data_IF_596259339269
#
_entry.id   IF_596259339269
#
_cell.length_a   1.000
_cell.length_b   1.000
_cell.length_c   1.000
_cell.angle_alpha   90.00
_cell.angle_beta   90.00
_cell.angle_gamma   90.00
#
_symmetry.space_group_name_H-M   'P 1'
#
loop_
_entity.id
_entity.type
_entity.pdbx_description
1 polymer ?
#
# COMPACT_ATOMS: atom_id res chain seq x y z
N UNK A 1 -20.33 7.76 -0.09
CA UNK A 1 -18.98 8.50 1.12
C UNK A 1 -17.82 8.94 0.24
N UNK A 2 -17.50 10.14 0.84
CA UNK A 2 -16.47 10.93 -0.27
C UNK A 2 -15.66 10.21 -0.53
N UNK A 3 -15.04 10.17 -1.42
CA UNK A 3 -13.99 9.20 -1.98
C UNK A 3 -12.61 10.26 -1.12
N UNK A 4 -11.82 9.50 0.33
CA UNK A 4 -10.85 9.97 0.20
C UNK A 4 -10.11 10.12 -0.63
N UNK A 5 -9.28 11.06 -1.07
CA UNK A 5 -8.63 10.91 -2.06
C UNK A 5 -6.96 11.77 -2.00
N UNK A 6 -5.69 11.01 -1.91
CA UNK A 6 -4.44 10.76 -2.06
C UNK A 6 -3.60 12.20 -3.09
N UNK A 7 -2.54 12.51 -3.14
CA UNK A 7 -1.51 13.20 -3.51
C UNK A 7 -0.95 12.20 -3.76
N UNK A 8 -0.85 11.90 -4.99
CA UNK A 8 0.23 10.83 -5.29
C UNK A 8 1.43 10.94 -5.52
N UNK A 9 2.15 12.05 -5.16
CA UNK A 9 3.58 12.47 -4.75
C UNK A 9 3.66 11.68 -3.74
N UNK A 10 2.92 12.46 -2.46
CA UNK A 10 3.03 11.53 -1.39
C UNK A 10 2.89 10.08 -1.12
N UNK A 11 2.31 9.37 -1.94
CA UNK A 11 2.69 8.23 -1.69
C UNK A 11 3.22 7.67 -2.42
N UNK A 12 4.43 8.22 -3.72
CA UNK A 12 5.49 7.87 -4.15
C UNK A 12 6.57 7.77 -3.32
N UNK A 13 6.40 8.69 -2.37
CA UNK A 13 7.62 9.29 -1.31
C UNK A 13 7.64 8.64 -0.37
N UNK A 14 6.56 7.88 0.33
CA UNK A 14 6.03 6.52 0.96
C UNK A 14 6.78 5.66 0.58
N UNK A 15 6.54 5.14 -0.65
CA UNK A 15 7.02 4.11 -1.25
C UNK A 15 8.71 3.87 -1.67
N UNK A 16 9.31 4.71 -2.06
CA UNK A 16 10.68 5.07 -2.00
C UNK A 16 11.12 4.77 -0.34
N UNK A 17 10.62 5.43 0.69
CA UNK A 17 11.28 5.00 2.40
C UNK A 17 11.02 3.64 2.46
N UNK A 18 9.91 3.35 1.72
CA UNK A 18 9.59 1.83 2.52
C UNK A 18 10.60 0.73 1.43
N UNK A 19 10.61 1.42 0.57
CA UNK A 19 11.77 0.25 -0.30
C UNK A 19 13.38 -0.07 0.44
N UNK A 20 13.66 1.55 0.56
CA UNK A 20 14.75 1.74 1.89
C UNK A 20 14.77 0.88 2.72
N UNK A 21 13.43 1.13 3.98
CA UNK A 21 13.81 0.03 4.67
C UNK A 21 13.67 -1.45 4.46
N UNK A 22 13.05 -2.06 3.31
CA UNK A 22 12.95 -3.22 2.77
C UNK A 22 14.05 -3.91 2.10
N UNK A 23 14.83 -2.81 1.88
CA UNK A 23 16.56 -3.50 1.35
C UNK A 23 17.50 -3.30 2.35
N UNK A 24 17.25 -2.29 2.98
CA UNK A 24 18.41 -2.44 4.65
C UNK A 24 17.75 -3.78 5.16
N UNK A 25 16.30 -4.23 5.31
CA UNK A 25 16.21 -6.00 5.74
C UNK A 25 16.72 -6.85 5.43
N UNK A 26 16.77 -6.82 3.90
CA UNK A 26 17.27 -7.73 2.82
C UNK A 26 18.89 -8.21 2.77
N UNK A 27 19.63 -6.58 3.56
CA UNK A 27 21.02 -6.51 4.06
C UNK A 27 21.40 -7.36 5.55
N UNK A 28 20.82 -6.78 6.14
CA UNK A 28 20.79 -7.36 7.77
C UNK A 28 19.86 -8.03 8.00
N UNK A 29 19.29 -8.58 7.01
CA UNK A 29 18.55 -10.32 7.93
C UNK A 29 17.28 -9.79 9.10
N UNK A 30 17.31 -8.64 9.38
CA UNK A 30 17.34 -8.50 11.05
C UNK A 30 15.10 -8.59 10.86
N UNK A 31 15.03 -9.69 11.55
CA UNK A 31 13.64 -9.62 12.21
C UNK A 31 12.92 -8.80 12.77
N UNK A 32 13.61 -7.58 13.54
CA UNK A 32 12.90 -6.71 14.28
C UNK A 32 12.89 -5.49 13.31
N UNK A 33 13.21 -5.29 12.76
CA UNK A 33 13.26 -4.43 11.55
C UNK A 33 11.93 -4.85 10.67
N UNK A 34 12.27 -6.47 9.77
CA UNK A 34 11.18 -6.39 9.52
C UNK A 34 9.67 -6.37 9.62
N UNK A 35 9.70 -6.77 11.06
CA UNK A 35 8.37 -6.69 11.98
C UNK A 35 7.86 -5.24 12.40
N UNK A 36 8.78 -4.61 12.81
CA UNK A 36 8.50 -2.80 12.31
C UNK A 36 7.50 -2.76 11.47
N UNK A 37 8.29 -3.23 10.05
CA UNK A 37 7.64 -2.65 8.80
C UNK A 37 6.25 -3.43 8.26
N UNK A 38 6.24 -4.56 9.12
CA UNK A 38 4.91 -5.31 8.67
C UNK A 38 4.04 -5.03 9.79
N UNK A 39 3.82 -3.91 10.72
CA UNK A 39 3.32 -3.50 11.77
C UNK A 39 2.82 -2.10 11.19
N UNK A 40 4.11 -1.60 10.79
CA UNK A 40 3.55 -0.65 9.60
C UNK A 40 2.37 -0.83 8.61
N UNK A 41 2.45 -1.88 7.68
CA UNK A 41 1.84 -1.84 7.03
C UNK A 41 0.63 -2.66 6.94
N UNK A 42 0.51 -3.18 8.15
CA UNK A 42 -0.81 -3.94 8.94
C UNK A 42 -1.69 -2.37 9.08
N UNK A 43 -0.81 -1.91 10.03
CA UNK A 43 -1.75 -0.29 10.56
C UNK A 43 -2.57 0.69 8.81
N UNK A 44 -1.35 0.50 8.34
CA UNK A 44 -1.62 1.09 6.60
C UNK A 44 -3.08 0.49 6.04
N UNK A 45 -3.14 -1.04 5.82
CA UNK A 45 -3.84 -1.62 5.23
C UNK A 45 -5.04 -1.69 5.92
N UNK A 46 -5.38 -1.62 7.37
CA UNK A 46 -6.58 -2.56 8.23
C UNK A 46 -6.83 -1.15 8.94
N UNK A 47 -6.22 -0.31 9.22
CA UNK A 47 -6.98 0.89 10.31
C UNK A 47 -6.61 2.12 9.18
N UNK A 48 -5.83 2.15 8.77
CA UNK A 48 -5.79 3.47 7.49
C UNK A 48 -4.63 4.09 7.49
N UNK A 49 -4.51 5.41 6.30
CA UNK A 49 -3.23 5.23 5.15
C UNK A 49 -2.60 6.64 6.20
N UNK A 50 -3.69 7.22 6.66
CA UNK A 50 -3.43 8.27 7.59
C UNK A 50 -2.58 8.30 8.78
N UNK A 51 -2.12 6.79 9.24
CA UNK A 51 -1.28 6.48 9.79
C UNK A 51 0.09 6.49 9.41
N UNK A 52 0.82 6.51 8.13
CA UNK A 52 2.02 6.40 7.45
C UNK A 52 2.47 7.45 8.20
N UNK A 53 3.59 7.67 9.11
CA UNK A 53 4.66 8.32 9.65
C UNK A 53 4.92 9.27 8.65
N UNK A 54 5.47 8.33 7.17
CA UNK A 54 6.21 9.53 6.18
C UNK A 54 5.24 10.02 5.26
N UNK A 55 4.58 9.72 5.07
CA UNK A 55 3.07 10.08 4.55
C UNK A 55 3.05 11.94 5.12
N UNK A 56 2.52 11.54 7.00
CA UNK A 56 3.01 12.92 7.29
C UNK A 56 3.98 14.11 7.42
N UNK A 57 5.14 13.32 7.22
CA UNK A 57 6.44 14.14 7.00
C UNK A 57 6.12 14.80 5.59
N UNK A 58 5.42 13.97 4.90
CA UNK A 58 5.41 14.46 3.70
C UNK A 58 4.78 16.00 3.28
N UNK A 59 3.30 15.44 3.99
CA UNK A 59 2.66 16.74 4.47
C UNK A 59 2.50 18.28 5.15
N UNK A 60 3.56 17.41 6.23
CA UNK A 60 4.20 19.09 6.91
C UNK A 60 5.56 19.29 5.72
N UNK A 61 6.26 18.94 5.11
CA UNK A 61 7.58 19.56 4.72
C UNK A 61 8.41 19.72 3.27
N UNK A 62 7.19 19.11 2.73
CA UNK A 62 7.63 18.70 1.24
C UNK A 62 5.99 19.95 0.47
N UNK A 63 4.75 18.90 0.85
CA UNK A 63 3.52 19.37 0.70
C UNK A 63 3.50 21.16 0.36
N UNK A 64 3.42 21.70 1.81
CA UNK A 64 4.10 23.22 1.63
C UNK A 64 4.68 24.26 0.19
N UNK A 65 5.53 23.51 0.31
CA UNK A 65 6.67 23.74 -0.98
C UNK A 65 6.30 23.18 -2.35
N UNK A 66 5.24 22.55 -2.51
CA UNK A 66 4.57 22.34 -3.54
C UNK A 66 3.47 22.85 -4.06
N UNK A 67 3.10 23.51 -5.42
CA UNK A 67 1.76 23.83 -6.17
C UNK A 67 0.81 22.64 -5.96
N UNK A 68 -0.42 22.83 -5.45
CA UNK A 68 -1.71 22.32 -5.01
C UNK A 68 -1.67 21.71 -6.27
N UNK A 69 -2.21 20.26 -6.11
CA UNK A 69 -2.25 19.03 -6.93
C UNK A 69 -3.85 19.55 -7.83
N UNK A 70 -4.18 19.25 -8.54
CA UNK A 70 -5.58 19.89 -9.24
C UNK A 70 -6.55 18.37 -8.50
N UNK A 71 -7.62 18.88 -8.19
CA UNK A 71 -8.94 17.22 -7.81
C UNK A 71 -8.77 16.61 -8.40
N UNK A 72 -8.08 16.67 -10.03
CA UNK A 72 -8.93 15.14 -10.65
C UNK A 72 -7.19 14.58 -11.01
N UNK A 73 -6.29 14.99 -10.51
CA UNK A 73 -5.39 14.18 -10.32
C UNK A 73 -4.64 13.37 -9.11
N UNK A 74 -5.59 13.41 -8.04
CA UNK A 74 -5.67 12.94 -6.82
C UNK A 74 -5.91 11.19 -7.21
N UNK A 75 -5.29 10.70 -6.42
CA UNK A 75 -6.04 8.93 -6.25
C UNK A 75 -6.48 8.74 -4.98
N UNK A 76 -7.54 7.45 -5.56
CA UNK A 76 -8.44 6.93 -4.41
C UNK A 76 -7.78 5.92 -3.56
N UNK A 77 -7.84 6.56 -1.93
CA UNK A 77 -7.35 5.95 -0.94
C UNK A 77 -7.24 3.95 -1.11
N UNK A 78 -8.59 3.48 -1.56
CA UNK A 78 -8.66 2.17 -1.81
C UNK A 78 -7.61 1.19 -2.46
N UNK A 79 -7.12 1.33 -3.67
CA UNK A 79 -6.24 0.73 -4.08
C UNK A 79 -4.82 0.62 -3.42
N UNK A 80 -4.40 1.99 -2.80
CA UNK A 80 -3.46 1.99 -2.25
C UNK A 80 -3.51 1.32 -1.02
N UNK A 81 -4.48 0.82 0.00
CA UNK A 81 -4.70 0.01 0.99
C UNK A 81 -4.79 -1.48 0.61
N UNK A 82 -5.72 -1.62 -0.51
CA UNK A 82 -5.35 -3.37 -1.31
C UNK A 82 -3.44 -3.76 -1.12
N UNK A 83 -2.48 -2.79 -1.82
CA UNK A 83 -1.02 -3.08 -1.75
C UNK A 83 -0.38 -2.75 -0.85
N UNK A 84 -0.99 -2.04 0.66
CA UNK A 84 -0.67 -2.48 1.68
C UNK A 84 -0.62 -3.60 2.47
N UNK A 85 -1.55 -4.45 2.03
CA UNK A 85 -2.18 -5.98 2.11
C UNK A 85 -1.71 -6.46 2.04
N UNK A 86 -0.94 -6.68 0.18
CA UNK A 86 0.20 -7.40 0.11
C UNK A 86 1.42 -7.61 0.21
N UNK A 87 1.89 -6.13 1.03
CA UNK A 87 2.88 -5.65 1.63
C UNK A 87 2.99 -6.37 2.89
N UNK A 88 1.88 -6.50 3.51
CA UNK A 88 1.80 -7.00 4.80
C UNK A 88 2.21 -8.52 5.28
N UNK A 89 1.54 -9.69 3.95
CA UNK A 89 1.67 -10.71 3.71
C UNK A 89 3.07 -11.08 3.68
N UNK A 90 3.73 -10.50 2.68
CA UNK A 90 5.11 -10.70 2.51
C UNK A 90 6.21 -10.15 3.39
N UNK A 91 5.98 -9.16 4.47
CA UNK A 91 7.02 -8.77 5.32
C UNK A 91 6.34 -9.88 6.03
N UNK A 92 5.36 -10.15 6.65
CA UNK A 92 5.01 -10.85 7.74
C UNK A 92 5.91 -12.26 7.41
N UNK A 93 5.56 -12.76 6.47
CA UNK A 93 6.45 -14.03 5.94
C UNK A 93 7.86 -13.92 6.01
N UNK A 94 8.30 -12.86 5.96
CA UNK A 94 9.83 -12.45 5.61
C UNK A 94 10.40 -12.20 7.18
N UNK A 95 9.15 -11.51 8.32
CA UNK A 95 9.69 -11.60 9.66
C UNK A 95 9.55 -12.82 10.03
N UNK A 96 8.70 -13.88 9.91
CA UNK A 96 8.66 -15.04 10.46
C UNK A 96 9.91 -15.99 10.19
N UNK A 97 10.49 -15.76 8.66
CA UNK A 97 11.53 -16.58 8.46
C UNK A 97 12.75 -16.11 8.58
N UNK A 98 13.16 -14.55 8.63
CA UNK A 98 14.02 -14.23 9.62
C UNK A 98 14.18 -14.60 11.36
N UNK A 99 13.12 -14.02 11.61
CA UNK A 99 12.73 -14.85 13.35
C UNK A 99 13.10 -16.53 13.49
N UNK A 100 12.48 -17.18 12.82
CA UNK A 100 13.10 -18.93 12.44
C UNK A 100 14.07 -19.32 12.42
N UNK A 101 15.00 -18.29 12.00
CA UNK A 101 16.51 -18.63 11.27
C UNK A 101 16.28 -19.17 9.96
N UNK A 102 15.49 -19.36 9.31
CA UNK A 102 15.11 -19.85 7.80
C UNK A 102 15.69 -18.54 6.77
N UNK A 103 17.09 -18.37 6.91
CA UNK A 103 17.38 -16.78 6.05
C UNK A 103 16.83 -16.99 4.61
N UNK A 104 17.06 -17.86 3.81
CA UNK A 104 16.71 -17.71 3.15
C UNK A 104 15.37 -17.82 2.05
N UNK A 105 14.20 -18.43 2.93
CA UNK A 105 13.10 -18.13 2.61
C UNK A 105 12.83 -16.97 3.04
N UNK A 106 13.14 -16.10 4.63
CA UNK A 106 13.33 -14.93 4.64
C UNK A 106 13.84 -13.77 3.53
N UNK A 107 14.52 -14.09 2.84
CA UNK A 107 15.13 -13.28 1.78
C UNK A 107 14.14 -13.07 0.50
N UNK A 108 14.16 -14.46 0.22
CA UNK A 108 12.83 -14.27 -0.78
C UNK A 108 11.41 -13.77 -0.52
N UNK A 109 10.94 -13.74 0.68
CA UNK A 109 9.33 -13.07 1.04
C UNK A 109 10.29 -11.46 1.12
N UNK A 110 10.90 -11.57 1.70
CA UNK A 110 11.84 -9.59 1.86
C UNK A 110 11.76 -9.39 0.30
N UNK A 111 12.17 -10.10 -0.20
CA UNK A 111 12.70 -9.70 -2.00
C UNK A 111 10.99 -9.63 -2.70
N UNK A 112 10.43 -10.08 -2.27
CA UNK A 112 8.96 -10.62 -3.40
C UNK A 112 7.90 -8.87 -2.57
N UNK A 113 8.17 -8.80 -1.45
CA UNK A 113 7.72 -7.75 -0.64
C UNK A 113 8.94 -6.18 -1.40
N UNK A 114 10.00 -6.77 -1.58
CA UNK A 114 10.95 -4.97 -2.04
C UNK A 114 10.32 -5.32 -3.42
N UNK A 115 9.81 -6.11 -4.39
CA UNK A 115 9.47 -5.91 -5.83
C UNK A 115 8.12 -4.75 -5.77
N UNK A 116 7.41 -5.87 -4.83
CA UNK A 116 5.82 -5.32 -4.65
C UNK A 116 6.07 -3.32 -4.45
N UNK A 117 6.57 -3.28 -3.15
CA UNK A 117 7.35 -1.85 -3.34
C UNK A 117 8.06 -1.21 -4.20
N UNK A 118 8.42 -1.46 -5.17
CA UNK A 118 9.08 -0.88 -6.23
C UNK A 118 8.40 -0.60 -7.48
N UNK A 119 7.47 -1.71 -7.56
CA UNK A 119 6.48 -1.48 -8.73
C UNK A 119 5.22 -0.50 -8.44
N UNK A 120 4.78 -0.05 -6.58
CA UNK A 120 4.22 1.07 -5.92
C UNK A 120 5.16 2.57 -6.70
N UNK A 121 6.75 2.52 -6.53
CA UNK A 121 7.24 3.46 -6.32
C UNK A 121 7.78 3.76 -7.87
N UNK A 122 8.18 2.85 -8.83
CA UNK A 122 8.78 3.47 -10.27
C UNK A 122 7.18 3.24 -10.99
N UNK A 123 5.72 2.60 -10.67
CA UNK A 123 5.11 2.70 -12.68
C UNK A 123 3.84 3.49 -11.57
N UNK A 124 3.28 3.96 -10.82
CA UNK A 124 2.19 5.29 -10.18
C UNK A 124 1.30 4.83 -11.10
N UNK A 125 0.85 3.85 -11.63
CA UNK A 125 -0.18 3.86 -12.28
C UNK A 125 -0.40 1.75 -12.29
N UNK A 126 -1.36 2.20 -11.54
CA UNK A 126 -1.55 0.62 -11.07
C UNK A 126 -2.11 -0.35 -11.48
N UNK A 127 -0.85 -1.63 -11.64
CA UNK A 127 -1.08 -2.99 -12.07
C UNK A 127 -2.22 -3.45 -10.52
N UNK A 128 -2.78 -2.74 -9.42
CA UNK A 128 -3.45 -2.87 -8.32
C UNK A 128 -4.67 -2.26 -8.93
N UNK A 129 -4.89 -1.53 -10.13
CA UNK A 129 -6.20 -0.89 -10.29
C UNK A 129 -6.82 -1.53 -11.58
N UNK A 130 -5.62 -2.08 -12.22
CA UNK A 130 -5.95 -3.32 -13.42
C UNK A 130 -6.86 -4.39 -12.55
N UNK A 131 -5.71 -5.01 -11.35
CA UNK A 131 -6.32 -6.02 -11.27
C UNK A 131 -7.13 -6.04 -9.68
N UNK A 132 -7.65 -4.92 -9.34
CA UNK A 132 -8.77 -4.70 -8.38
C UNK A 132 -10.12 -4.46 -9.07
N UNK A 133 -9.68 -3.70 -10.43
CA UNK A 133 -11.02 -4.20 -11.15
C UNK A 133 -11.05 -4.75 -12.29
N UNK A 134 -10.18 -6.11 -12.25
CA UNK A 134 -10.27 -7.60 -12.66
C UNK A 134 -10.53 -8.14 -11.60
N UNK A 135 -10.23 -8.23 -10.36
CA UNK A 135 -10.90 -9.15 -9.24
C UNK A 135 -12.65 -8.67 -9.09
N UNK A 136 -12.79 -7.14 -9.21
CA UNK A 136 -14.16 -7.07 -8.95
C UNK A 136 -14.92 -7.35 -10.16
N UNK A 137 -14.55 -7.31 -11.20
CA UNK A 137 -15.54 -7.89 -12.68
C UNK A 137 -15.20 -9.62 -12.60
N UNK A 138 -14.76 -10.17 -11.43
CA UNK A 138 -15.11 -11.61 -11.44
C UNK A 138 -15.60 -11.91 -10.01
N UNK A 139 -16.00 -10.61 -8.72
CA UNK A 139 -16.72 -10.63 -8.31
C UNK A 139 -18.55 -10.86 -8.09
N UNK A 140 -19.16 -11.70 -7.98
CA UNK A 140 -20.55 -11.58 -7.96
C UNK A 140 -21.24 -10.59 -7.95
N UNK A 141 -21.74 -9.68 -8.81
CA UNK A 141 -22.50 -8.73 -8.60
C UNK A 141 -23.68 -8.86 -7.79
N UNK A 142 -23.76 -8.27 -6.42
CA UNK A 142 -25.19 -8.58 -5.59
C UNK A 142 -26.28 -7.90 -6.70
N UNK A 143 -27.37 -8.94 -7.19
CA UNK A 143 -28.36 -7.98 -8.14
C UNK A 143 -28.80 -6.89 -7.32
N UNK A 144 -29.09 -5.79 -7.63
CA UNK A 144 -29.52 -4.45 -7.10
C UNK A 144 -31.32 -4.57 -7.92
N UNK A 145 -31.90 -5.00 -6.86
CA UNK A 145 -33.37 -5.33 -7.13
C UNK A 145 -33.99 -3.77 -7.45
N UNK A 146 -34.73 -3.93 -8.86
CA UNK A 146 -35.63 -2.65 -9.25
C UNK A 146 -36.52 -2.60 -8.34
N UNK A 147 -36.11 -1.04 -7.94
CA UNK A 147 -37.23 0.02 -7.18
C UNK A 147 -38.13 0.42 -8.16
N UNK A 148 -39.98 -0.24 -7.76
CA UNK A 148 -41.17 0.27 -8.95
C UNK A 148 -40.84 1.87 -8.43
N UNK A 149 -41.51 2.52 -9.75
CA UNK A 149 -41.91 3.77 -9.78
C UNK A 149 -43.24 4.65 -9.30
N UNK A 150 -43.44 4.16 -7.50
CA UNK A 150 -44.78 5.17 -7.37
C UNK A 150 -45.17 6.49 -8.47
N UNK A 151 -46.33 5.52 -8.72
CA UNK A 151 -46.75 6.81 -9.38
C UNK A 151 -48.13 7.71 -8.75
N UNK A 152 -47.75 9.08 -8.89
CA UNK A 152 -48.45 10.00 -7.90
C UNK A 152 -48.61 11.40 -8.99
#
# INVERSE_FOLDING_TARGET
MPADTLDPRGVRFTAWVTSGILALGLVTGSWRLMAAQTVLFGLCAFVGLKLNPWGEVYRRTLAPRLEPVATEDREDVAPVQFSQGVGFVFALLATVGYAAGWVTFGMIANGLALVAALLNAAMGYCLGCQMYLLLRRFAPAGRTTPSTPDAG
#
